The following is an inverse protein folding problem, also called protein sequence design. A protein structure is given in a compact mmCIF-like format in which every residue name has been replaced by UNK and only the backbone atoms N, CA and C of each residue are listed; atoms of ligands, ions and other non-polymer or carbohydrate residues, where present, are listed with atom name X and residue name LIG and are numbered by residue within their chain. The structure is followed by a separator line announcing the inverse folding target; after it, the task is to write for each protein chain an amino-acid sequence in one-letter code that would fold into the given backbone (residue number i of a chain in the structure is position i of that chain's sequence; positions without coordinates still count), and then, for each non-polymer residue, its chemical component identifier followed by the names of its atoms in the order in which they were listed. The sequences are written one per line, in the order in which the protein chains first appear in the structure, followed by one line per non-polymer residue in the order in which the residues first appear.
data_IF_247452683736
#
_entry.id   IF_247452683736
#
_cell.length_a   1.000
_cell.length_b   1.000
_cell.length_c   1.000
_cell.angle_alpha   90.00
_cell.angle_beta   90.00
_cell.angle_gamma   90.00
#
_symmetry.space_group_name_H-M   'P 1'
#
loop_
_entity.id
_entity.type
_entity.pdbx_description
1 polymer ?
#
# COMPACT_ATOMS: atom_id res chain seq x y z
N UNK A 1 -19.20 -9.62 13.09
CA UNK A 1 -17.46 -9.89 12.97
C UNK A 1 -17.40 -10.91 12.47
N UNK A 2 -16.58 -11.25 11.48
CA UNK A 2 -16.30 -12.91 10.82
C UNK A 2 -14.73 -13.01 10.73
N UNK A 3 -13.92 -14.06 10.63
CA UNK A 3 -12.70 -14.08 10.34
C UNK A 3 -12.63 -15.27 9.58
N UNK A 4 -11.64 -15.19 8.42
CA UNK A 4 -10.92 -16.15 7.25
C UNK A 4 -9.94 -16.54 7.48
N UNK A 5 -9.91 -17.85 7.74
CA UNK A 5 -8.46 -18.60 7.44
C UNK A 5 -8.32 -18.57 5.73
N UNK A 6 -7.13 -17.17 5.34
CA UNK A 6 -6.68 -17.14 4.07
C UNK A 6 -6.13 -15.46 3.43
N UNK A 7 -5.73 -15.48 2.72
CA UNK A 7 -5.23 -13.97 2.45
C UNK A 7 -6.28 -13.34 2.51
N UNK A 8 -5.56 -12.21 2.59
CA UNK A 8 -6.37 -10.61 2.86
C UNK A 8 -7.77 -10.58 1.38
N UNK A 9 -6.92 -11.22 0.45
CA UNK A 9 -8.04 -11.09 -0.97
C UNK A 9 -9.07 -12.54 -0.03
N UNK A 10 -8.92 -13.34 -0.26
CA UNK A 10 -9.91 -14.53 -0.01
C UNK A 10 -10.70 -13.56 1.11
N UNK A 11 -10.44 -13.06 1.87
CA UNK A 11 -11.56 -12.50 2.73
C UNK A 11 -12.29 -11.55 2.02
N UNK A 12 -11.95 -10.81 0.87
CA UNK A 12 -12.99 -10.10 0.21
C UNK A 12 -13.80 -10.75 -0.27
N UNK A 13 -13.05 -11.82 -1.15
CA UNK A 13 -13.56 -13.17 -2.30
C UNK A 13 -15.15 -14.02 -1.05
N UNK A 14 -14.42 -14.19 0.26
CA UNK A 14 -15.45 -14.90 0.67
C UNK A 14 -16.52 -13.64 1.34
N UNK A 15 -16.29 -12.99 1.55
CA UNK A 15 -17.08 -11.71 2.20
C UNK A 15 -18.68 -11.63 1.10
N UNK A 16 -18.13 -11.36 -0.32
CA UNK A 16 -18.93 -11.00 -0.98
C UNK A 16 -19.29 -12.24 -1.70
N UNK A 17 -18.96 -13.46 -1.94
CA UNK A 17 -19.53 -14.49 -2.37
C UNK A 17 -20.55 -14.72 -1.33
N UNK A 18 -20.61 -14.97 -0.02
CA UNK A 18 -21.24 -15.63 1.20
C UNK A 18 -21.95 -15.18 2.40
N UNK A 19 -21.33 -13.45 2.81
CA UNK A 19 -21.42 -13.02 3.40
C UNK A 19 -22.86 -11.55 3.23
N UNK A 20 -21.92 -10.71 2.35
CA UNK A 20 -22.82 -9.63 1.97
C UNK A 20 -23.83 -9.65 1.30
N UNK A 21 -25.50 -9.42 1.81
CA UNK A 21 -26.46 -9.96 0.89
C UNK A 21 -26.54 -8.85 0.09
N UNK A 22 -26.07 -8.08 -0.07
CA UNK A 22 -25.94 -6.97 -1.09
C UNK A 22 -24.48 -6.34 -1.70
N UNK A 23 -24.45 -5.91 -3.03
CA UNK A 23 -23.40 -5.42 -3.02
C UNK A 23 -22.53 -4.31 -1.98
N UNK A 24 -21.78 -4.11 -1.38
CA UNK A 24 -20.50 -3.12 -0.95
C UNK A 24 -21.02 -1.86 -1.70
N UNK A 25 -21.22 -0.87 -0.83
CA UNK A 25 -20.39 0.48 -1.41
C UNK A 25 -19.44 0.97 -1.38
N UNK A 26 -18.34 0.40 -0.82
CA UNK A 26 -17.47 0.51 -0.71
C UNK A 26 -16.74 -0.75 0.22
N UNK A 27 -15.07 -0.80 -0.34
CA UNK A 27 -13.91 -1.95 0.16
C UNK A 27 -13.36 -1.61 0.73
N UNK A 28 -12.55 -1.20 1.95
CA UNK A 28 -12.19 -0.70 2.77
C UNK A 28 -10.77 -1.96 2.90
N UNK A 29 -9.50 -1.96 3.05
CA UNK A 29 -8.35 -2.71 3.19
C UNK A 29 -7.41 -1.99 4.02
N UNK A 30 -6.58 -2.46 5.58
CA UNK A 30 -6.23 -1.99 6.22
C UNK A 30 -6.98 -1.89 7.81
N UNK A 31 -6.40 -1.05 8.93
CA UNK A 31 -5.22 -0.22 8.62
C UNK A 31 -3.62 -1.29 8.44
N UNK A 32 -2.74 -0.98 7.45
CA UNK A 32 -1.80 -2.34 7.88
C UNK A 32 -0.63 -1.62 8.62
N UNK A 33 0.29 -2.76 9.53
CA UNK A 33 1.35 -1.65 9.88
C UNK A 33 2.48 -2.13 9.10
N UNK A 34 3.13 -1.51 8.63
CA UNK A 34 4.13 -0.88 7.47
C UNK A 34 3.04 -0.25 6.30
N UNK A 35 3.87 0.14 5.14
CA UNK A 35 3.73 0.79 4.00
C UNK A 35 3.13 0.09 2.80
N UNK A 36 2.48 0.47 2.14
CA UNK A 36 2.34 0.03 0.56
C UNK A 36 2.83 0.90 -0.54
N UNK A 37 3.66 1.81 -0.09
CA UNK A 37 4.26 2.61 -0.96
C UNK A 37 5.29 2.17 -2.29
N UNK A 38 5.49 2.74 -3.32
CA UNK A 38 6.74 2.31 -4.46
C UNK A 38 6.34 0.40 -4.51
N UNK A 39 7.11 0.36 -4.72
CA UNK A 39 7.36 -1.49 -5.11
C UNK A 39 6.36 -2.61 -4.26
N UNK A 40 6.48 -1.93 -2.63
CA UNK A 40 5.62 -2.54 -1.92
C UNK A 40 3.91 -2.81 -1.74
N UNK A 41 3.60 -2.05 -2.90
CA UNK A 41 2.49 -2.20 -3.41
C UNK A 41 1.85 -3.48 -4.56
N UNK A 42 2.96 -3.89 -4.92
CA UNK A 42 2.94 -5.54 -5.77
C UNK A 42 2.76 -6.61 -4.75
N UNK A 43 3.27 -6.47 -3.46
CA UNK A 43 3.80 -7.68 -2.01
C UNK A 43 2.35 -7.37 -1.47
N UNK A 44 1.80 -6.25 -1.39
CA UNK A 44 0.76 -6.13 -0.24
C UNK A 44 -0.51 -6.51 -0.70
N UNK A 45 -0.68 -7.48 0.89
CA UNK A 45 -2.33 -7.98 0.88
C UNK A 45 -3.19 -7.05 1.00
N UNK A 46 -2.72 -5.83 1.46
CA UNK A 46 -3.89 -4.50 1.91
C UNK A 46 -4.30 -4.33 0.60
N UNK A 47 -3.16 -3.82 -0.52
CA UNK A 47 -3.48 -3.44 -1.88
C UNK A 47 -4.34 -4.52 -2.22
N UNK A 48 -4.09 -5.95 -2.12
CA UNK A 48 -4.36 -7.29 -2.76
C UNK A 48 -6.32 -6.94 -2.51
N UNK A 49 -6.82 -6.22 -0.85
CA UNK A 49 -7.69 -6.08 -0.55
C UNK A 49 -8.47 -5.15 -1.58
N UNK A 50 -8.38 -3.86 -1.77
CA UNK A 50 -8.35 -2.77 -2.82
C UNK A 50 -8.11 -3.32 -4.00
N UNK A 51 -7.43 -3.89 -4.60
CA UNK A 51 -7.60 -4.28 -5.74
C UNK A 51 -8.59 -5.42 -6.12
N UNK A 52 -8.98 -6.40 -5.60
CA UNK A 52 -10.42 -7.27 -5.42
C UNK A 52 -11.30 -6.32 -5.61
N UNK A 53 -11.84 -5.72 -4.64
CA UNK A 53 -12.81 -4.73 -4.46
C UNK A 53 -13.06 -4.47 -5.77
N UNK A 54 -11.98 -3.34 -6.30
CA UNK A 54 -11.84 -2.71 -7.30
C UNK A 54 -12.21 -3.59 -9.06
N UNK A 55 -11.63 -4.77 -9.08
CA UNK A 55 -11.92 -5.80 -10.01
C UNK A 55 -13.61 -6.16 -9.87
N UNK A 56 -14.30 -6.05 -8.84
CA UNK A 56 -15.54 -6.39 -8.63
C UNK A 56 -15.92 -4.50 -8.82
N UNK A 57 -15.55 -3.90 -9.59
CA UNK A 57 -16.37 -2.57 -9.25
C UNK A 57 -16.97 -1.58 -8.00
N UNK A 58 -16.49 -1.95 -7.06
CA UNK A 58 -16.72 -1.42 -6.05
C UNK A 58 -15.56 -0.44 -6.13
N UNK A 59 -15.87 0.92 -5.12
CA UNK A 59 -14.85 1.95 -4.88
C UNK A 59 -13.72 1.26 -3.74
N UNK A 60 -12.35 1.44 -3.72
CA UNK A 60 -11.84 0.81 -2.83
C UNK A 60 -10.48 1.21 -2.36
N UNK A 61 -10.88 1.33 -1.28
CA UNK A 61 -8.84 2.16 -0.43
C UNK A 61 -8.60 1.27 0.10
N UNK A 62 -6.79 1.55 0.28
CA UNK A 62 -6.24 0.48 0.96
C UNK A 62 -5.20 1.38 2.41
N UNK A 63 -5.29 1.45 3.36
CA UNK A 63 -4.70 2.54 4.21
C UNK A 63 -3.63 1.96 4.92
N UNK A 64 -2.52 2.26 5.02
CA UNK A 64 -1.35 2.07 5.58
C UNK A 64 -0.68 3.00 6.39
N UNK A 65 -0.20 2.51 7.59
CA UNK A 65 1.10 3.03 8.40
C UNK A 65 2.22 2.82 8.39
N UNK A 66 3.44 3.98 8.22
CA UNK A 66 4.63 3.56 7.69
C UNK A 66 5.35 2.98 9.18
N UNK A 67 4.36 2.51 9.64
CA UNK A 67 4.93 1.85 11.27
C UNK A 67 4.83 0.69 11.80
N UNK A 68 6.19 -0.27 11.99
CA UNK A 68 5.91 -1.29 12.37
C UNK A 68 5.92 -2.24 14.08
N UNK A 69 6.17 -0.78 14.65
CA UNK A 69 5.74 -0.98 16.34
C UNK A 69 4.60 -1.80 16.66
N UNK A 70 5.12 -2.64 17.45
CA UNK A 70 3.61 -2.97 18.54
C UNK A 70 2.76 -1.94 18.94
N UNK A 71 3.59 -1.30 19.38
CA UNK A 71 2.83 -0.28 20.44
C UNK A 71 2.22 1.01 19.30
N UNK A 72 2.31 1.00 17.72
CA UNK A 72 2.22 1.79 16.80
C UNK A 72 0.79 2.45 17.01
N UNK A 73 0.41 3.73 17.25
CA UNK A 73 -0.65 4.84 17.54
C UNK A 73 -1.55 5.15 15.91
N UNK A 74 -2.76 4.45 15.69
CA UNK A 74 -3.55 4.73 14.88
C UNK A 74 -4.59 5.77 15.12
N UNK A 75 -4.95 6.23 16.14
CA UNK A 75 -5.60 7.15 16.40
C UNK A 75 -5.48 8.51 15.43
N UNK A 76 -4.41 9.36 15.14
CA UNK A 76 -4.02 9.93 14.41
C UNK A 76 -4.61 10.12 13.16
N UNK A 77 -4.85 8.98 12.49
CA UNK A 77 -5.04 8.40 11.03
C UNK A 77 -6.90 8.81 10.91
N UNK A 78 -7.53 8.46 11.99
CA UNK A 78 -9.25 8.61 12.10
C UNK A 78 -9.89 9.93 11.28
N UNK A 79 -9.06 10.65 11.46
CA UNK A 79 -9.66 11.72 10.58
C UNK A 79 -9.56 11.49 9.02
N UNK A 80 -8.79 11.41 9.01
CA UNK A 80 -7.99 11.36 7.21
C UNK A 80 -9.12 10.07 6.46
N UNK A 81 -8.74 9.15 7.31
CA UNK A 81 -9.55 8.07 6.95
C UNK A 81 -11.33 8.22 6.75
N UNK A 82 -11.71 8.60 7.74
CA UNK A 82 -13.63 9.11 8.07
C UNK A 82 -13.55 9.76 6.30
N UNK A 83 -12.82 11.31 6.69
CA UNK A 83 -12.62 12.35 5.57
C UNK A 83 -12.85 11.94 3.82
N UNK A 84 -11.17 10.80 4.01
CA UNK A 84 -11.30 10.02 2.70
C UNK A 84 -12.56 8.81 1.99
N UNK A 85 -13.02 8.26 3.12
CA UNK A 85 -13.68 7.16 3.18
C UNK A 85 -15.56 8.05 2.36
N UNK A 86 -15.69 9.13 3.35
CA UNK A 86 -16.56 10.02 2.66
C UNK A 86 -16.58 10.86 1.59
N UNK A 87 -15.76 11.43 0.98
CA UNK A 87 -15.28 11.84 -0.15
C UNK A 87 -15.60 10.20 -1.42
N UNK A 88 -14.74 9.27 -1.04
CA UNK A 88 -15.38 8.02 -2.23
C UNK A 88 -16.25 7.90 -1.87
N UNK A 89 -17.24 7.94 -1.26
CA UNK A 89 -18.51 7.25 -1.49
C UNK A 89 -19.41 8.14 -1.60
N UNK A 90 -19.47 9.55 -1.51
CA UNK A 90 -20.08 10.24 -2.48
C UNK A 90 -19.82 10.52 -3.87
N UNK A 91 -18.18 10.91 -4.11
CA UNK A 91 -17.96 10.84 -5.63
C UNK A 91 -17.56 9.93 -6.30
N UNK A 92 -17.63 8.83 -6.18
CA UNK A 92 -16.69 7.62 -6.50
C UNK A 92 -15.53 7.29 -6.84
N UNK A 93 -15.07 6.39 -7.91
CA UNK A 93 -13.52 6.41 -8.26
C UNK A 93 -13.46 6.31 -9.70
N UNK A 94 -13.16 6.59 -10.24
CA UNK A 94 -12.96 6.38 -11.97
C UNK A 94 -12.64 4.78 -12.02
N UNK A 95 -13.34 4.16 -13.16
CA UNK A 95 -13.43 2.49 -13.35
C UNK A 95 -11.89 1.76 -13.19
N UNK A 96 -12.22 0.98 -12.60
CA UNK A 96 -10.49 0.30 -12.57
C UNK A 96 -9.42 0.81 -11.58
N UNK A 97 -10.08 2.17 -11.02
CA UNK A 97 -8.90 2.31 -9.98
C UNK A 97 -9.27 2.07 -8.17
N UNK A 98 -8.45 1.80 -7.66
CA UNK A 98 -8.02 2.45 -6.11
C UNK A 98 -7.35 2.92 -5.57
N UNK A 99 -7.61 3.71 -4.40
CA UNK A 99 -6.75 4.16 -3.69
C UNK A 99 -5.53 3.26 -2.94
N UNK A 100 -4.33 3.64 -2.79
CA UNK A 100 -3.34 3.16 -2.10
C UNK A 100 -2.95 4.58 -0.85
N UNK A 101 -2.98 4.11 0.33
CA UNK A 101 -3.35 5.33 1.14
C UNK A 101 -2.50 4.99 2.06
N UNK A 102 -1.00 5.97 2.30
CA UNK A 102 -0.04 5.42 3.54
C UNK A 102 0.13 6.64 4.61
N UNK A 103 0.33 6.57 5.23
CA UNK A 103 0.60 7.84 6.41
C UNK A 103 1.84 7.76 6.73
N UNK A 104 2.76 8.53 6.80
CA UNK A 104 3.97 8.58 7.36
C UNK A 104 4.16 8.11 9.08
N UNK A 105 5.12 7.48 9.40
CA UNK A 105 5.56 6.75 10.85
C UNK A 105 7.02 6.84 10.08
N UNK A 106 8.13 6.46 11.54
CA UNK A 106 9.13 6.32 11.45
C UNK A 106 10.15 5.57 10.68
N UNK A 107 9.19 4.61 9.79
CA UNK A 107 10.16 3.58 8.35
C UNK A 107 9.13 3.50 7.56
N UNK A 108 10.04 3.55 6.72
CA UNK A 108 9.43 3.43 5.26
C UNK A 108 10.30 2.46 4.76
N UNK A 109 9.63 1.30 3.41
CA UNK A 109 10.69 0.59 3.21
C UNK A 109 11.15 -0.35 4.08
N UNK A 110 10.89 -0.71 5.33
CA UNK A 110 11.78 -1.29 6.75
C UNK A 110 13.06 -0.77 7.21
N UNK A 111 13.34 0.77 6.43
CA UNK A 111 14.36 1.32 6.63
C UNK A 111 13.70 2.20 7.97
N UNK A 112 14.40 2.32 9.54
CA UNK A 112 14.29 3.20 10.13
C UNK A 112 14.26 4.90 9.62
N UNK A 113 13.01 5.70 9.36
CA UNK A 113 13.18 7.10 8.69
C UNK A 113 13.79 7.43 10.27
N UNK A 114 14.68 7.84 10.68
CA UNK A 114 14.87 8.78 11.63
C UNK A 114 14.45 10.37 11.01
N UNK A 115 12.91 10.63 11.02
CA UNK A 115 12.69 12.26 11.16
C UNK A 115 12.90 12.55 12.17
N UNK A 116 14.10 13.76 12.25
CA UNK A 116 14.24 14.25 13.54
C UNK A 116 12.77 14.47 13.74
N UNK A 117 12.71 14.56 14.90
CA UNK A 117 11.41 15.37 15.76
C UNK A 117 11.10 17.05 15.09
N UNK A 118 10.80 16.75 14.01
CA UNK A 118 10.31 17.77 13.37
C UNK A 118 8.80 17.87 13.10
N UNK A 119 8.75 18.80 13.91
CA UNK A 119 7.34 19.72 13.59
C UNK A 119 6.18 19.23 12.97
N UNK A 120 5.84 18.04 13.26
CA UNK A 120 4.58 17.87 12.73
C UNK A 120 3.57 18.97 13.73
N UNK A 121 2.64 19.54 13.26
CA UNK A 121 1.79 20.30 13.95
C UNK A 121 1.43 19.35 14.64
N UNK A 122 0.90 20.37 15.98
CA UNK A 122 0.35 19.08 16.91
C UNK A 122 -0.78 18.68 16.38
N UNK A 123 -0.68 17.31 16.64
CA UNK A 123 -1.75 15.96 16.11
C UNK A 123 -1.85 15.95 14.75
N UNK A 124 -0.74 16.66 13.60
CA UNK A 124 -1.11 15.90 12.42
C UNK A 124 -0.17 16.10 11.40
N UNK A 125 -0.37 15.08 10.26
CA UNK A 125 0.58 15.04 8.98
C UNK A 125 0.76 16.96 8.75
N UNK A 126 1.98 16.80 8.01
CA UNK A 126 1.73 18.33 7.25
C UNK A 126 0.85 18.39 5.72
N UNK A 127 0.38 17.23 5.33
CA UNK A 127 -1.23 17.30 4.57
C UNK A 127 -1.06 16.26 3.75
N UNK A 128 -1.89 16.46 2.90
CA UNK A 128 -1.74 15.40 1.65
C UNK A 128 -1.51 15.79 0.46
N UNK A 129 -0.99 14.66 -0.56
CA UNK A 129 0.07 14.23 -1.70
C UNK A 129 -0.80 13.54 -2.52
N UNK A 130 -1.77 14.01 -3.41
CA UNK A 130 -1.66 12.81 -4.60
C UNK A 130 -0.66 12.75 -5.22
N UNK A 131 -0.16 11.27 -5.42
CA UNK A 131 1.12 10.98 -5.93
C UNK A 131 1.18 9.86 -6.81
N UNK A 132 2.23 9.91 -7.86
CA UNK A 132 2.53 9.01 -8.18
C UNK A 132 3.86 7.77 -7.62
N UNK A 133 3.34 6.16 -8.01
CA UNK A 133 4.39 5.35 -7.04
C UNK A 133 5.47 5.99 -7.52
N UNK A 134 6.75 5.78 -6.34
CA UNK A 134 8.07 5.99 -7.04
C UNK A 134 8.66 4.31 -7.73
N UNK A 135 9.84 4.82 -8.26
CA UNK A 135 10.63 3.86 -8.76
C UNK A 135 11.89 3.24 -7.63
N UNK A 136 11.75 2.09 -7.20
CA UNK A 136 12.86 1.57 -6.29
C UNK A 136 12.50 0.12 -6.08
N UNK A 137 13.99 -0.26 -5.61
CA UNK A 137 13.91 -1.82 -4.92
C UNK A 137 14.33 -2.47 -3.64
N UNK A 138 13.85 -3.41 -3.50
CA UNK A 138 14.82 -4.33 -2.45
C UNK A 138 16.18 -4.82 -3.04
N UNK A 139 16.93 -5.11 -2.09
CA UNK A 139 18.31 -5.81 -2.42
C UNK A 139 18.92 -6.25 -1.29
N UNK A 140 19.58 -7.24 -1.45
CA UNK A 140 19.99 -7.90 -0.34
C UNK A 140 18.93 -8.78 0.59
N UNK A 141 18.30 -9.23 -0.21
CA UNK A 141 16.85 -9.75 0.18
C UNK A 141 16.82 -10.94 1.11
N UNK A 142 18.35 -11.73 0.83
CA UNK A 142 18.05 -12.73 2.11
C UNK A 142 19.90 -13.26 3.09
N UNK A 143 19.20 -13.32 4.03
CA UNK A 143 20.17 -13.54 5.09
C UNK A 143 19.89 -15.54 5.31
N UNK A 144 21.59 -16.06 5.11
CA UNK A 144 21.38 -17.81 5.08
C UNK A 144 22.22 -17.51 6.78
N UNK A 145 21.52 -18.85 7.44
CA UNK A 145 21.87 -18.87 8.95
C UNK A 145 22.31 -21.11 9.03
N UNK A 146 22.71 -21.05 9.76
CA UNK A 146 23.17 -22.64 9.85
C UNK A 146 22.16 -23.20 10.97
N UNK A 147 21.43 -24.09 11.01
CA UNK A 147 20.81 -24.52 11.82
C UNK A 147 21.50 -25.59 13.02
N UNK A 148 21.11 -25.60 14.24
CA UNK A 148 22.10 -26.46 14.79
C UNK A 148 22.19 -28.41 14.73
N UNK A 149 21.17 -28.60 13.78
CA UNK A 149 21.34 -29.61 13.66
C UNK A 149 21.58 -29.93 11.99
N UNK A 150 22.83 -28.99 11.76
CA UNK A 150 23.32 -29.31 10.36
C UNK A 150 22.90 -28.63 9.21
N UNK A 151 21.85 -28.11 8.87
CA UNK A 151 21.07 -27.57 7.60
C UNK A 151 21.44 -26.32 7.92
N UNK A 152 21.06 -26.00 6.58
CA UNK A 152 21.14 -24.38 6.13
C UNK A 152 19.73 -23.74 6.07
N UNK A 153 19.23 -22.69 6.44
CA UNK A 153 18.20 -21.90 6.00
C UNK A 153 18.20 -20.25 5.85
N UNK A 154 17.48 -19.53 5.32
CA UNK A 154 17.38 -18.69 5.09
C UNK A 154 16.17 -17.64 5.59
N UNK A 155 16.48 -16.42 5.65
CA UNK A 155 15.96 -15.57 6.18
C UNK A 155 15.44 -14.40 5.41
N UNK A 156 14.49 -13.76 4.81
CA UNK A 156 13.86 -12.80 3.68
C UNK A 156 14.17 -11.59 4.75
N UNK A 157 14.54 -10.92 4.39
CA UNK A 157 15.57 -9.75 4.79
C UNK A 157 15.67 -8.84 3.59
N UNK A 158 16.62 -7.48 3.92
CA UNK A 158 16.57 -6.55 2.46
C UNK A 158 16.45 -5.09 3.20
N UNK A 159 16.90 -4.36 2.52
CA UNK A 159 17.32 -2.66 2.14
C UNK A 159 16.92 -2.52 1.23
N UNK A 160 15.30 -1.47 1.40
CA UNK A 160 14.68 -1.34 0.22
C UNK A 160 15.51 0.19 0.02
N UNK A 161 15.95 0.30 -1.44
CA UNK A 161 16.64 1.74 -2.06
C UNK A 161 15.22 2.41 -2.91
N UNK A 162 15.26 4.20 -2.92
CA UNK A 162 14.49 4.84 -3.81
C UNK A 162 15.06 5.10 -4.77
N UNK A 163 15.03 4.66 -6.13
CA UNK A 163 15.70 5.34 -7.11
C UNK A 163 15.53 6.15 -7.53
N UNK A 164 14.38 7.59 -6.79
CA UNK A 164 14.21 8.83 -7.46
C UNK A 164 14.24 9.53 -5.90
N UNK A 165 15.18 9.73 -5.43
CA UNK A 165 15.10 10.35 -3.84
C UNK A 165 14.34 11.78 -4.32
N UNK A 166 14.23 12.62 -5.03
CA UNK A 166 14.31 13.79 -5.30
C UNK A 166 12.86 14.11 -6.19
N UNK A 167 12.38 13.77 -6.74
CA UNK A 167 11.09 13.31 -7.29
C UNK A 167 9.96 13.69 -6.34
N UNK A 168 9.58 15.24 -6.34
CA UNK A 168 8.44 15.30 -5.44
C UNK A 168 7.31 14.87 -5.50
N UNK A 169 7.03 14.39 -6.34
CA UNK A 169 5.53 14.18 -7.03
C UNK A 169 5.92 12.38 -6.80
N UNK A 170 6.18 11.50 -5.75
CA UNK A 170 6.36 10.40 -6.10
C UNK A 170 5.49 10.13 -3.76
N UNK A 171 5.17 8.95 -3.95
CA UNK A 171 4.49 8.50 -2.68
C UNK A 171 5.85 8.61 -1.61
N UNK A 172 7.10 7.70 -1.87
CA UNK A 172 8.21 7.97 -1.17
C UNK A 172 8.73 9.34 -0.58
N UNK A 173 8.34 10.17 -1.57
CA UNK A 173 9.12 11.90 -1.48
C UNK A 173 7.98 12.49 -0.18
N UNK A 174 6.78 12.19 -0.79
CA UNK A 174 5.37 12.68 0.45
C UNK A 174 5.71 11.99 2.25
N UNK A 175 6.12 10.69 1.93
CA UNK A 175 6.04 10.15 3.26
C UNK A 175 7.42 10.77 4.37
N UNK A 176 8.42 10.72 2.99
CA UNK A 176 9.97 10.83 3.62
C UNK A 176 9.66 12.67 4.16
N UNK A 177 8.61 13.36 3.62
CA UNK A 177 8.59 14.60 3.94
C UNK A 177 7.49 14.74 4.82
N UNK A 178 6.49 14.05 5.81
CA UNK A 178 5.49 14.19 6.22
C UNK A 178 4.36 14.40 6.20
N UNK A 179 4.18 13.79 4.80
CA UNK A 179 3.07 14.12 3.83
C UNK A 179 2.07 12.37 4.10
N UNK A 180 0.74 12.62 4.10
CA UNK A 180 0.02 11.77 3.90
C UNK A 180 -0.18 11.25 2.26
N UNK A 181 0.54 10.28 1.85
CA UNK A 181 0.84 9.93 0.41
C UNK A 181 -0.69 9.35 0.19
N UNK A 182 -1.36 9.62 -1.12
CA UNK A 182 -2.48 8.64 -1.75
C UNK A 182 -2.27 8.35 -3.39
N UNK A 183 -2.03 7.32 -3.68
CA UNK A 183 -1.11 6.98 -5.02
C UNK A 183 -2.49 6.44 -5.44
N UNK A 184 -2.83 6.81 -6.70
CA UNK A 184 -4.42 6.10 -7.25
C UNK A 184 -3.46 5.17 -8.25
N UNK A 185 -4.71 4.20 -7.74
CA UNK A 185 -3.38 2.87 -8.51
C UNK A 185 -4.55 1.89 -9.64
N UNK A 186 -4.22 1.69 -10.47
CA UNK A 186 -4.62 1.01 -11.79
C UNK A 186 -4.70 -0.75 -11.57
N UNK A 187 -5.91 -1.76 -12.10
CA UNK A 187 -6.32 -3.13 -11.79
C UNK A 187 -5.60 -3.62 -12.79
N UNK A 188 -5.42 -2.49 -13.99
CA UNK A 188 -4.80 -2.91 -15.60
C UNK A 188 -3.22 -2.55 -15.39
N UNK A 189 -2.51 -3.02 -15.75
CA UNK A 189 -0.81 -3.34 -15.50
C UNK A 189 -1.11 -3.53 -16.68
N UNK A 190 -1.67 -3.16 -18.21
CA UNK A 190 -1.24 -3.72 -19.21
C UNK A 190 -0.19 -2.09 -19.87
N UNK A 191 1.26 -2.64 -20.26
CA UNK A 191 1.95 -1.32 -20.89
C UNK A 191 1.27 -1.06 -22.32
N UNK A 192 0.43 -0.37 -22.62
CA UNK A 192 0.17 -0.37 -24.20
C UNK A 192 0.73 0.12 -24.92
N UNK A 193 1.45 1.08 -24.19
CA UNK A 193 3.16 1.86 -25.46
C UNK A 193 3.95 0.74 -25.94
N UNK A 194 3.87 -0.34 -25.56
CA UNK A 194 4.72 -1.61 -25.57
C UNK A 194 4.11 -2.44 -26.64
N UNK A 195 2.51 -2.61 -26.77
CA UNK A 195 1.44 -3.46 -27.38
C UNK A 195 2.52 -3.88 -29.13
N UNK A 196 2.09 -2.08 -29.65
CA UNK A 196 2.61 -2.00 -31.26
C UNK A 196 4.09 -2.72 -31.57
N UNK A 197 4.99 -2.07 -30.60
CA UNK A 197 6.63 -2.76 -30.55
C UNK A 197 6.67 -4.35 -30.88
N UNK A 198 5.88 -4.78 -29.42
CA UNK A 198 5.59 -6.33 -29.35
C UNK A 198 5.04 -7.13 -30.52
N UNK A 199 3.85 -6.76 -31.37
CA UNK A 199 3.12 -7.16 -32.27
C UNK A 199 4.57 -7.25 -33.76
N UNK A 200 5.24 -6.32 -33.54
CA UNK A 200 6.40 -6.61 -34.62
C UNK A 200 7.61 -7.74 -34.61
N UNK A 201 7.22 -8.29 -33.12
CA UNK A 201 8.08 -9.79 -33.16
C UNK A 201 7.24 -10.97 -33.69
N UNK A 202 8.12 -11.30 -34.78
CA UNK A 202 7.68 -12.70 -35.56
C UNK A 202 7.75 -13.75 -34.62
N UNK A 203 6.57 -14.29 -33.87
CA UNK A 203 6.55 -15.08 -32.54
C UNK A 203 5.68 -16.69 -33.02
#
# INVERSE_FOLDING_TARGET
MWSCNGSPVDCVKMALANICERKPDLVIGGINHGDNASVNTHYSGTMGVAMEGCMKYIPSIAFSLCDHRADANFEPLAPYIKHMTERVLRDGLPKGVCLNVNFPGPSIGGAIITTPEQDYPEGGYRGVLICRMAHGMWYNETSRFRHPRGYDYWWLVGNFRNDEPDAEDTDNWALTHGYVAVTPTRIDVTAYEAIEQLKSWEI
#
